data_IF_279110525877
#
_entry.id   IF_279110525877
#
_cell.length_a   1.000
_cell.length_b   1.000
_cell.length_c   1.000
_cell.angle_alpha   90.00
_cell.angle_beta   90.00
_cell.angle_gamma   90.00
#
_symmetry.space_group_name_H-M   'P 1'
#
loop_
_entity.id
_entity.type
_entity.pdbx_description
1 polymer ?
#
# COMPACT_ATOMS: atom_id res chain seq x y z
N UNK A 1 4.83 -13.63 -39.81
CA UNK A 1 4.04 -14.31 -38.85
C UNK A 1 4.07 -13.85 -37.23
N UNK A 2 3.50 -13.01 -36.98
CA UNK A 2 3.58 -12.37 -35.88
C UNK A 2 2.64 -13.09 -34.61
N UNK A 3 3.82 -13.18 -34.20
CA UNK A 3 3.20 -13.69 -32.36
C UNK A 3 2.66 -13.72 -31.24
N UNK A 4 1.51 -13.72 -31.17
CA UNK A 4 0.57 -13.12 -30.34
C UNK A 4 0.90 -13.15 -29.11
N UNK A 5 1.64 -12.11 -28.52
CA UNK A 5 1.52 -11.65 -27.17
C UNK A 5 0.42 -11.49 -26.46
N UNK A 6 -0.70 -12.08 -27.00
CA UNK A 6 -1.68 -11.52 -25.51
C UNK A 6 -1.85 -12.59 -25.19
N UNK A 7 -1.21 -13.11 -23.99
CA UNK A 7 -1.59 -13.40 -22.86
C UNK A 7 -1.74 -12.92 -21.40
N UNK A 8 -2.87 -12.12 -21.25
CA UNK A 8 -3.17 -11.59 -20.07
C UNK A 8 -2.99 -12.88 -19.18
N UNK A 9 -1.84 -13.05 -18.31
CA UNK A 9 -1.82 -13.73 -17.43
C UNK A 9 -3.38 -13.48 -16.32
N UNK A 10 -3.73 -14.41 -16.09
CA UNK A 10 -4.97 -14.36 -15.24
C UNK A 10 -3.92 -14.74 -13.70
N UNK A 11 -3.65 -13.93 -13.09
CA UNK A 11 -2.90 -13.99 -12.10
C UNK A 11 -2.98 -15.27 -11.36
N UNK A 12 -2.10 -15.66 -10.95
CA UNK A 12 -1.47 -16.76 -9.86
C UNK A 12 -0.98 -15.70 -8.77
N UNK A 13 -2.00 -15.79 -7.23
CA UNK A 13 -1.67 -14.80 -6.86
C UNK A 13 -0.14 -14.91 -6.23
N UNK A 14 0.88 -14.23 -6.87
CA UNK A 14 2.26 -14.13 -6.69
C UNK A 14 2.62 -14.32 -4.73
N UNK A 15 2.24 -15.34 -4.39
CA UNK A 15 3.14 -15.29 -2.76
C UNK A 15 4.60 -14.97 -2.47
N UNK A 16 4.37 -14.15 -1.74
CA UNK A 16 5.76 -13.63 -1.08
C UNK A 16 6.54 -14.52 0.01
N UNK A 17 7.40 -15.12 -0.65
CA UNK A 17 7.73 -16.56 -0.13
C UNK A 17 9.35 -15.74 0.82
N UNK A 18 9.73 -15.49 0.81
CA UNK A 18 10.75 -14.52 0.95
C UNK A 18 11.01 -12.74 1.39
N UNK A 19 11.68 -11.95 2.23
CA UNK A 19 11.78 -11.00 2.44
C UNK A 19 11.97 -9.75 1.06
N UNK A 20 11.10 -9.69 0.76
CA UNK A 20 11.03 -8.64 -0.32
C UNK A 20 10.70 -7.04 -0.33
N UNK A 21 11.69 -6.41 -0.50
CA UNK A 21 10.81 -4.77 -0.62
C UNK A 21 9.78 -4.74 -1.42
N UNK A 22 8.62 -3.98 -1.13
CA UNK A 22 7.53 -3.65 -2.38
C UNK A 22 7.41 -2.31 -1.92
N UNK A 23 6.66 -1.73 -2.58
CA UNK A 23 6.59 0.48 -2.82
C UNK A 23 5.14 0.11 -3.09
N UNK A 24 4.09 1.22 -2.46
CA UNK A 24 2.84 1.44 -2.69
C UNK A 24 3.35 3.44 -2.70
N UNK A 25 1.85 3.34 -3.21
CA UNK A 25 1.56 5.48 -3.48
C UNK A 25 0.60 5.18 -2.63
N UNK A 26 1.09 7.16 -1.72
CA UNK A 26 0.22 7.24 -0.89
C UNK A 26 -0.26 9.06 -1.90
N UNK A 27 -1.34 9.16 -1.42
CA UNK A 27 -1.69 10.55 -2.03
C UNK A 27 -2.53 10.94 -0.58
N UNK A 28 -1.90 12.06 -0.10
CA UNK A 28 -2.70 12.82 1.36
C UNK A 28 -2.63 14.31 0.85
N UNK A 29 -4.50 14.88 0.66
CA UNK A 29 -5.06 15.60 0.73
C UNK A 29 -4.56 16.58 2.21
N UNK A 30 -4.11 18.23 1.44
CA UNK A 30 -3.80 18.93 2.45
C UNK A 30 -5.00 19.58 2.84
N UNK A 31 -6.29 19.60 2.12
CA UNK A 31 -7.37 20.13 2.53
C UNK A 31 -8.47 19.06 2.72
N UNK A 32 -8.53 18.56 3.68
CA UNK A 32 -9.90 17.98 3.79
C UNK A 32 -9.33 16.27 3.48
N UNK A 33 -8.99 15.94 4.81
CA UNK A 33 -8.03 14.97 4.64
C UNK A 33 -9.03 13.59 4.65
N UNK A 34 -10.22 13.84 4.91
CA UNK A 34 -11.62 12.35 4.58
C UNK A 34 -11.66 12.51 3.05
N UNK A 35 -11.33 13.14 2.45
CA UNK A 35 -12.68 13.48 0.96
C UNK A 35 -12.07 12.33 -0.38
N UNK A 36 -10.32 12.57 -0.30
CA UNK A 36 -9.78 11.43 -1.08
C UNK A 36 -9.69 10.42 -0.36
N UNK A 37 -9.70 9.42 -0.73
CA UNK A 37 -9.00 8.25 0.03
C UNK A 37 -8.03 8.32 0.37
N UNK A 38 -7.15 8.17 1.54
CA UNK A 38 -6.29 8.23 1.98
C UNK A 38 -5.12 7.26 1.48
N UNK A 39 -5.01 6.76 -0.10
CA UNK A 39 -5.09 5.56 -0.20
C UNK A 39 -5.27 4.73 -1.77
N UNK A 40 -5.61 5.65 -2.59
CA UNK A 40 -5.44 5.51 -4.15
C UNK A 40 -4.55 4.81 -4.91
N UNK A 41 -3.32 4.01 -3.99
CA UNK A 41 -2.64 3.40 -4.47
C UNK A 41 -2.86 2.23 -3.33
N UNK A 42 -3.41 1.83 -1.76
CA UNK A 42 -3.60 1.16 -1.40
C UNK A 42 -3.82 -0.14 -1.47
N UNK A 43 -4.38 -0.90 -2.69
CA UNK A 43 -4.69 -1.53 -3.45
C UNK A 43 -3.25 -2.12 -3.95
N UNK A 44 -2.76 -1.89 -4.06
CA UNK A 44 -1.38 -1.49 -5.36
C UNK A 44 -0.11 -1.84 -4.82
N UNK A 45 0.25 -3.28 -5.00
CA UNK A 45 1.36 -3.42 -4.22
C UNK A 45 2.42 -3.54 -5.73
N UNK A 46 3.36 -2.71 -5.48
CA UNK A 46 4.41 -2.76 -6.46
C UNK A 46 5.93 -3.84 -6.31
N UNK A 47 6.35 -4.31 -6.90
CA UNK A 47 7.67 -4.86 -6.69
C UNK A 47 8.86 -4.18 -6.88
N UNK A 48 8.98 -2.70 -7.58
CA UNK A 48 9.86 -2.28 -7.98
C UNK A 48 9.49 -0.86 -7.70
N UNK A 49 10.33 0.10 -7.69
CA UNK A 49 10.20 1.25 -7.21
C UNK A 49 10.27 2.25 -9.40
N UNK A 50 11.10 1.33 -9.76
CA UNK A 50 10.52 2.06 -11.52
C UNK A 50 8.62 1.99 -11.35
N UNK A 51 8.43 0.78 -11.67
CA UNK A 51 6.98 0.36 -11.52
C UNK A 51 6.19 0.65 -10.94
N UNK A 52 6.44 1.91 -9.25
CA UNK A 52 5.61 2.49 -8.46
C UNK A 52 5.39 3.69 -8.95
N UNK A 53 6.88 3.92 -9.69
CA UNK A 53 6.82 5.30 -10.57
C UNK A 53 6.56 5.66 -11.55
N UNK A 54 6.44 4.44 -12.42
CA UNK A 54 5.46 4.36 -13.69
C UNK A 54 4.12 4.54 -13.65
N UNK A 55 3.35 4.14 -12.62
CA UNK A 55 2.15 4.18 -12.05
C UNK A 55 1.52 5.19 -11.48
N UNK A 56 3.04 6.60 -11.25
CA UNK A 56 2.17 7.50 -10.19
C UNK A 56 1.26 8.67 -10.97
N UNK A 57 1.69 8.74 -12.47
CA UNK A 57 0.76 9.53 -13.13
C UNK A 57 -0.27 9.14 -13.79
N UNK A 58 -0.51 7.68 -13.81
CA UNK A 58 -1.51 7.02 -13.85
C UNK A 58 -2.79 6.92 -12.84
N UNK A 59 -2.29 6.99 -11.52
CA UNK A 59 -2.92 7.06 -10.18
C UNK A 59 -3.73 8.78 -10.15
N UNK A 60 -2.61 9.56 -10.51
CA UNK A 60 -3.18 10.93 -10.18
C UNK A 60 -4.13 11.19 -11.32
N UNK A 61 -3.69 11.17 -12.40
CA UNK A 61 -5.31 11.11 -13.55
C UNK A 61 -6.34 10.12 -12.91
N UNK A 62 -6.53 9.09 -11.82
CA UNK A 62 -7.58 8.26 -11.67
C UNK A 62 -7.98 8.90 -10.68
N UNK A 63 -7.54 9.89 -9.73
CA UNK A 63 -7.83 11.19 -8.38
C UNK A 63 -8.56 11.93 -9.30
N UNK A 64 -8.00 12.59 -9.95
CA UNK A 64 -9.19 13.94 -11.08
C UNK A 64 -10.28 13.27 -11.91
N UNK A 65 -10.30 11.82 -12.15
CA UNK A 65 -11.26 11.60 -12.79
C UNK A 65 -12.27 11.11 -11.61
N UNK A 66 -11.98 10.76 -10.44
CA UNK A 66 -12.94 10.21 -9.41
C UNK A 66 -13.38 11.64 -8.86
N UNK A 67 -12.62 12.95 -8.39
CA UNK A 67 -13.02 13.98 -7.82
C UNK A 67 -13.53 14.95 -8.88
N UNK A 68 -13.80 14.73 -10.19
CA UNK A 68 -14.75 15.38 -10.89
C UNK A 68 -13.60 16.68 -11.91
N UNK A 69 -12.25 15.60 -11.80
CA UNK A 69 -11.44 16.96 -12.71
C UNK A 69 -9.77 17.25 -11.48
N UNK A 70 -9.19 17.28 -11.93
CA UNK A 70 -7.94 18.14 -11.33
C UNK A 70 -8.59 19.77 -10.14
N UNK A 71 -9.30 18.94 -9.44
CA UNK A 71 -9.88 20.18 -8.50
C UNK A 71 -8.66 20.47 -7.57
N UNK A 72 -8.53 21.16 -6.57
CA UNK A 72 -8.03 21.85 -5.60
C UNK A 72 -7.32 20.49 -4.49
N UNK A 73 -8.44 19.80 -3.81
CA UNK A 73 -8.21 18.84 -2.84
C UNK A 73 -7.06 17.79 -4.04
N UNK A 74 -7.12 17.90 -5.41
CA UNK A 74 -6.28 16.65 -5.92
C UNK A 74 -4.95 17.34 -6.66
N UNK A 75 -4.90 18.54 -6.81
CA UNK A 75 -3.76 19.32 -7.04
C UNK A 75 -2.73 19.65 -5.91
N UNK A 76 -3.17 19.90 -4.92
CA UNK A 76 -3.10 20.00 -3.74
C UNK A 76 -2.21 18.95 -2.85
N UNK A 77 -2.78 17.76 -3.68
CA UNK A 77 -2.49 16.12 -2.67
C UNK A 77 -0.80 16.20 -3.09
N UNK A 78 -0.79 15.54 -1.48
CA UNK A 78 0.82 15.58 -1.15
C UNK A 78 0.91 13.81 -1.18
N UNK A 79 1.60 13.74 -2.41
CA UNK A 79 1.87 12.44 -2.70
C UNK A 79 3.67 11.60 -2.36
N UNK A 80 3.15 10.15 -2.11
CA UNK A 80 4.52 9.79 -1.35
C UNK A 80 4.56 8.72 -1.97
N UNK A 81 5.92 8.06 -2.33
CA UNK A 81 6.35 6.56 -2.36
C UNK A 81 6.85 6.14 -1.16
N UNK A 82 5.67 5.06 -0.69
CA UNK A 82 6.07 4.43 0.47
C UNK A 82 6.74 2.82 -0.11
N UNK A 83 7.65 2.66 0.96
CA UNK A 83 8.49 1.27 1.18
C UNK A 83 8.44 0.42 2.09
N UNK A 84 8.27 -0.83 2.07
CA UNK A 84 8.18 -1.75 3.52
C UNK A 84 8.98 -3.11 2.81
N UNK A 85 9.39 -3.95 4.11
CA UNK A 85 10.01 -5.11 4.03
C UNK A 85 8.48 -6.02 4.10
N UNK A 86 8.23 -6.67 3.21
CA UNK A 86 7.28 -7.65 3.73
C UNK A 86 7.58 -9.44 2.96
N UNK A 87 7.48 -9.86 4.08
CA UNK A 87 7.70 -11.66 3.46
C UNK A 87 7.55 -12.67 5.46
N UNK A 88 8.06 -13.47 5.32
CA UNK A 88 8.02 -13.82 6.53
C UNK A 88 9.32 -13.68 7.29
N UNK A 89 8.96 -13.91 8.67
CA UNK A 89 10.10 -13.57 9.83
C UNK A 89 10.96 -12.24 9.75
N UNK A 90 10.26 -11.68 9.38
CA UNK A 90 10.62 -10.36 9.32
C UNK A 90 11.25 -9.82 11.32
N UNK A 91 12.16 -9.72 11.30
CA UNK A 91 12.19 -8.92 12.70
C UNK A 91 11.00 -7.90 13.15
N UNK A 92 10.56 -7.38 14.37
CA UNK A 92 10.23 -6.34 14.93
C UNK A 92 11.18 -5.21 15.02
N UNK A 93 10.83 -4.05 14.21
CA UNK A 93 11.67 -2.84 14.25
C UNK A 93 11.63 -1.79 15.37
N UNK A 94 12.27 -0.65 15.43
CA UNK A 94 12.25 -0.36 16.85
C UNK A 94 11.12 0.54 17.40
N UNK A 95 9.79 0.41 16.43
CA UNK A 95 8.23 0.80 17.40
C UNK A 95 8.17 -0.36 18.11
N UNK A 96 7.25 0.55 19.08
CA UNK A 96 6.29 0.23 19.96
C UNK A 96 4.83 -0.56 19.25
N UNK A 97 4.34 0.29 18.35
CA UNK A 97 3.27 0.11 18.02
C UNK A 97 3.05 -0.72 17.03
N UNK A 98 2.17 -1.77 16.66
CA UNK A 98 1.57 -2.95 15.81
C UNK A 98 0.93 -2.96 15.70
N UNK A 99 0.22 -3.51 14.28
CA UNK A 99 -1.40 -4.38 14.34
C UNK A 99 -0.76 -5.69 14.59
N UNK A 100 -2.16 -6.61 15.15
CA UNK A 100 -2.30 -7.64 15.36
C UNK A 100 -3.22 -8.70 14.90
N UNK A 101 -3.15 -10.13 14.82
CA UNK A 101 -4.47 -10.61 14.15
C UNK A 101 -4.42 -11.99 15.13
N UNK A 102 -5.52 -12.04 15.32
CA UNK A 102 -6.23 -13.14 16.20
C UNK A 102 -6.28 -14.41 15.12
N UNK A 103 -5.68 -15.53 15.27
CA UNK A 103 -5.66 -16.91 14.24
C UNK A 103 -7.15 -17.29 14.96
N UNK A 104 -7.88 -17.58 14.00
CA UNK A 104 -8.99 -17.97 14.13
C UNK A 104 -9.06 -19.53 14.49
N UNK A 105 -8.60 -20.29 14.33
CA UNK A 105 -7.96 -21.43 14.74
C UNK A 105 -7.35 -21.87 16.05
N UNK A 106 -6.11 -21.19 16.03
CA UNK A 106 -5.72 -21.35 17.47
C UNK A 106 -5.98 -20.38 18.66
N UNK A 107 -6.30 -19.55 18.38
CA UNK A 107 -7.16 -18.63 18.93
C UNK A 107 -5.97 -17.64 19.71
N UNK A 108 -4.88 -17.91 19.03
CA UNK A 108 -3.40 -17.24 19.36
C UNK A 108 -3.57 -15.74 18.43
N UNK A 109 -3.45 -14.77 19.12
CA UNK A 109 -2.83 -13.46 18.83
C UNK A 109 -1.30 -13.34 18.38
N UNK A 110 -0.78 -12.79 17.13
CA UNK A 110 0.24 -12.62 16.69
C UNK A 110 0.02 -11.19 16.08
N UNK A 111 1.65 -10.79 16.52
CA UNK A 111 2.09 -9.45 15.71
C UNK A 111 2.21 -9.53 14.01
N UNK A 112 1.56 -9.03 13.28
CA UNK A 112 1.52 -9.10 12.03
C UNK A 112 2.19 -7.88 11.12
N UNK A 113 1.85 -7.00 11.74
CA UNK A 113 2.77 -5.92 10.90
C UNK A 113 3.45 -4.94 12.31
N UNK A 114 4.57 -4.25 12.17
CA UNK A 114 5.16 -3.61 13.27
C UNK A 114 6.22 -2.65 13.35
N UNK A 115 6.95 -2.11 14.39
CA UNK A 115 7.97 -1.12 14.38
C UNK A 115 7.29 0.30 14.04
N UNK A 116 5.67 0.49 14.13
CA UNK A 116 5.33 1.29 14.12
C UNK A 116 5.82 2.77 15.16
N UNK A 117 6.21 4.09 15.18
CA UNK A 117 6.46 5.13 16.30
C UNK A 117 5.25 5.20 16.80
N UNK A 118 4.08 5.83 16.54
CA UNK A 118 2.86 5.97 16.78
C UNK A 118 1.51 5.16 16.54
N UNK A 119 0.43 5.60 16.72
CA UNK A 119 -0.68 4.96 16.61
C UNK A 119 -1.18 5.94 15.23
N UNK A 120 -0.33 7.21 15.00
CA UNK A 120 -0.83 8.42 13.67
C UNK A 120 -0.16 7.55 12.41
N UNK A 121 1.00 7.11 12.81
CA UNK A 121 1.57 6.18 11.73
C UNK A 121 1.06 5.32 11.33
N UNK A 122 0.31 4.11 12.04
CA UNK A 122 -0.09 3.38 12.01
C UNK A 122 -1.77 3.54 11.19
N UNK A 123 -2.16 4.22 11.38
CA UNK A 123 -3.75 4.26 10.12
C UNK A 123 -3.45 4.62 9.15
N UNK A 124 -1.87 5.03 8.71
CA UNK A 124 -1.52 5.25 7.51
C UNK A 124 -1.05 4.27 6.90
N UNK A 125 -0.47 3.21 7.32
CA UNK A 125 -0.10 1.90 6.81
C UNK A 125 -1.00 0.65 7.31
N UNK A 126 -1.85 0.85 7.64
CA UNK A 126 -2.47 -0.25 8.13
C UNK A 126 -3.36 -0.60 6.53
N UNK A 127 -3.56 -0.01 5.67
CA UNK A 127 -3.96 -0.41 3.96
C UNK A 127 -3.17 -1.24 3.53
N UNK A 128 -2.01 -0.61 3.36
CA UNK A 128 -1.15 -1.12 2.87
C UNK A 128 -0.70 -2.47 3.22
N UNK A 129 -0.83 -2.88 4.62
CA UNK A 129 -0.79 -4.01 5.38
C UNK A 129 -1.82 -5.18 5.20
N UNK A 130 -3.26 -4.65 4.84
CA UNK A 130 -4.14 -5.61 4.42
C UNK A 130 -4.03 -5.79 3.05
N UNK A 131 -2.81 -4.56 2.10
CA UNK A 131 -3.36 -5.15 0.68
C UNK A 131 -2.20 -6.32 0.38
N UNK A 132 -1.27 -6.48 1.16
CA UNK A 132 -0.22 -7.05 1.03
C UNK A 132 -0.20 -8.80 1.39
N UNK A 133 -1.62 -8.34 2.58
CA UNK A 133 -2.19 -9.63 3.28
C UNK A 133 -2.32 -11.15 2.09
N UNK A 134 -3.25 -11.11 1.18
CA UNK A 134 -2.69 -11.94 0.34
C UNK A 134 -2.41 -12.32 -0.99
N UNK A 135 -1.00 -11.92 -0.24
CA UNK A 135 0.64 -12.23 -0.99
C UNK A 135 1.23 -12.89 0.19
N UNK A 136 0.69 -13.17 1.76
CA UNK A 136 1.26 -13.67 2.43
C UNK A 136 1.06 -15.07 2.33
N UNK A 137 1.98 -16.18 2.98
CA UNK A 137 1.26 -17.67 3.26
C UNK A 137 0.64 -17.72 4.49
N UNK A 138 0.11 -16.92 5.30
CA UNK A 138 -0.36 -17.08 6.82
C UNK A 138 -1.39 -17.44 6.50
N UNK A 139 -1.65 -19.27 7.19
CA UNK A 139 -2.89 -19.72 7.84
C UNK A 139 -3.80 -19.21 8.59
N UNK A 140 -4.73 -19.02 8.77
CA UNK A 140 -5.98 -18.51 9.79
C UNK A 140 -5.97 -17.33 10.07
N UNK A 141 -4.97 -16.45 10.17
CA UNK A 141 -5.45 -15.26 10.37
C UNK A 141 -6.62 -14.08 10.07
N UNK A 142 -7.20 -13.75 11.61
CA UNK A 142 -8.70 -13.00 11.05
C UNK A 142 -8.43 -12.01 10.24
N UNK A 143 -9.84 -11.77 9.02
CA UNK A 143 -9.66 -10.19 8.52
C UNK A 143 -9.33 -8.65 9.35
N UNK A 144 -9.49 -8.97 10.69
CA UNK A 144 -9.61 -8.25 11.59
C UNK A 144 -8.50 -7.85 11.98
N UNK A 145 -7.31 -6.79 11.83
CA UNK A 145 -6.25 -5.77 12.38
C UNK A 145 -6.66 -5.32 13.74
N UNK A 146 -6.06 -5.77 14.87
CA UNK A 146 -5.86 -5.01 16.41
C UNK A 146 -5.02 -4.16 16.67
N UNK A 147 -5.24 -3.34 17.25
CA UNK A 147 -4.60 -2.41 17.90
C UNK A 147 -3.55 -3.35 18.76
N UNK A 148 -2.46 -3.11 18.99
CA UNK A 148 -1.25 -3.88 19.54
C UNK A 148 0.23 -3.13 20.34
N UNK A 149 0.35 -3.04 21.49
CA UNK A 149 1.59 -1.91 22.17
C UNK A 149 2.78 -3.29 22.03
N UNK A 150 3.90 -2.93 21.95
CA UNK A 150 5.45 -4.19 22.51
C UNK A 150 5.02 -3.85 24.24
N UNK A 151 5.18 -5.54 24.62
CA UNK A 151 5.06 -5.98 26.20
C UNK A 151 3.52 -6.03 26.29
N UNK A 152 2.58 -5.93 25.51
CA UNK A 152 1.38 -6.77 25.51
C UNK A 152 1.22 -8.75 25.81
N UNK A 153 1.19 -9.13 27.13
CA UNK A 153 1.26 -10.14 27.31
C UNK A 153 0.54 -11.39 25.91
N UNK A 154 -0.53 -11.07 25.78
CA UNK A 154 -1.60 -11.56 25.37
C UNK A 154 -1.00 -11.73 23.64
N UNK A 155 0.28 -11.02 23.19
CA UNK A 155 0.36 -11.18 21.60
C UNK A 155 1.99 -11.38 21.43
N UNK A 156 2.16 -12.00 20.39
CA UNK A 156 3.68 -12.94 20.21
C UNK A 156 3.95 -12.02 18.93
N UNK A 157 4.96 -11.14 19.61
CA UNK A 157 5.68 -10.52 18.62
C UNK A 157 6.97 -10.76 17.87
N UNK A 158 6.98 -12.06 18.45
CA UNK A 158 8.89 -13.08 17.53
C UNK A 158 8.53 -12.36 16.75
N UNK A 159 7.93 -12.43 15.45
CA UNK A 159 7.97 -12.44 14.13
C UNK A 159 6.83 -11.72 13.19
N UNK A 160 7.39 -11.02 12.75
CA UNK A 160 5.70 -10.00 11.84
C UNK A 160 6.25 -10.35 10.44
N UNK A 161 5.46 -9.65 9.39
CA UNK A 161 5.44 -10.19 8.08
C UNK A 161 5.41 -8.79 7.06
N UNK A 162 5.29 -7.87 7.93
CA UNK A 162 5.31 -6.50 7.25
C UNK A 162 6.00 -5.46 8.23
N UNK A 163 7.12 -4.87 7.28
CA UNK A 163 7.80 -3.77 8.29
C UNK A 163 7.83 -2.33 7.48
N UNK A 164 7.43 -1.30 7.70
CA UNK A 164 7.90 0.02 7.24
C UNK A 164 9.24 0.63 7.24
N UNK A 165 9.62 0.75 5.60
CA UNK A 165 11.34 1.14 5.50
C UNK A 165 11.81 2.97 5.41
N UNK A 166 10.73 3.13 4.48
CA UNK A 166 10.85 4.32 3.90
C UNK A 166 9.39 5.17 3.32
N UNK A 167 9.45 6.58 3.66
CA UNK A 167 8.51 7.36 2.74
C UNK A 167 9.20 8.96 2.31
N UNK A 168 8.91 8.51 0.75
CA UNK A 168 10.01 9.83 0.01
C UNK A 168 8.77 10.76 -0.77
N UNK A 169 8.99 11.58 -0.75
CA UNK A 169 7.87 12.75 -1.37
C UNK A 169 7.96 12.27 -2.92
N UNK A 170 7.20 12.15 -3.90
CA UNK A 170 7.15 12.06 -5.44
C UNK A 170 5.94 13.21 -5.82
N UNK A 171 5.97 13.39 -7.21
CA UNK A 171 5.37 14.46 -7.92
C UNK A 171 4.77 13.64 -9.15
N UNK A 172 3.63 13.94 -9.48
CA UNK A 172 2.62 13.28 -10.52
C UNK A 172 2.66 14.57 -11.42
N UNK A 173 2.41 13.71 -13.05
CA UNK A 173 1.95 14.88 -13.65
C UNK A 173 0.57 14.66 -14.36
N UNK A 174 0.18 15.98 -14.64
CA UNK A 174 -1.32 15.78 -15.12
C UNK A 174 -0.73 15.17 -16.52
N UNK A 175 -1.66 13.98 -17.15
CA UNK A 175 -1.95 13.42 -18.11
C UNK A 175 -2.29 14.48 -18.71
N UNK A 176 -2.11 15.43 -19.59
CA UNK A 176 -3.11 15.96 -20.70
C UNK A 176 -3.15 15.22 -22.50
N UNK A 177 -4.34 15.09 -22.15
CA UNK A 177 -4.67 14.75 -24.14
C UNK A 177 -5.10 15.44 -24.86
N UNK A 178 -4.37 16.36 -25.86
CA UNK A 178 -4.51 17.05 -26.75
C UNK A 178 -5.91 16.77 -27.29
N UNK A 179 -7.18 17.00 -27.07
CA UNK A 179 -8.34 16.75 -28.04
C UNK A 179 -7.71 17.58 -29.31
N UNK A 180 -7.42 16.39 -30.55
CA UNK A 180 -7.10 17.50 -31.64
C UNK A 180 -8.33 18.23 -32.44
N UNK A 181 -8.21 18.93 -31.70
CA UNK A 181 -8.82 20.07 -32.82
C UNK A 181 -8.60 19.89 -34.26
N UNK A 182 -9.39 18.58 -34.65
CA UNK A 182 -9.71 18.49 -36.44
C UNK A 182 -10.57 19.18 -36.82
N UNK A 183 -10.22 20.80 -37.28
CA UNK A 183 -10.88 21.47 -37.85
C UNK A 183 -9.91 21.29 -39.36
N UNK A 184 -10.69 20.32 -39.98
CA UNK A 184 -10.79 20.34 -41.04
C UNK A 184 -11.32 20.97 -41.97
N UNK A 185 -10.38 21.84 -42.36
CA UNK A 185 -11.02 23.08 -43.41
C UNK A 185 -11.81 22.54 -44.78
#
# INVERSE_FOLDING_TARGET
>A
MYDDASNRGIDAPRLITRQSQVYFLLARPIEDTDSLPSSIGESDVFFSEAEALDALDVHYAWCAARSGGFTRVVTTAQWYLQSALVGPRIAPALGEVYLAATDNHSGETWAAAGGFLTEGELIHWSAFVRAVRPWIPTPGTAEIFELAYRGDTAVHFHQIWFAPLKSVRVYPKEIVVDSGDDTED
#
